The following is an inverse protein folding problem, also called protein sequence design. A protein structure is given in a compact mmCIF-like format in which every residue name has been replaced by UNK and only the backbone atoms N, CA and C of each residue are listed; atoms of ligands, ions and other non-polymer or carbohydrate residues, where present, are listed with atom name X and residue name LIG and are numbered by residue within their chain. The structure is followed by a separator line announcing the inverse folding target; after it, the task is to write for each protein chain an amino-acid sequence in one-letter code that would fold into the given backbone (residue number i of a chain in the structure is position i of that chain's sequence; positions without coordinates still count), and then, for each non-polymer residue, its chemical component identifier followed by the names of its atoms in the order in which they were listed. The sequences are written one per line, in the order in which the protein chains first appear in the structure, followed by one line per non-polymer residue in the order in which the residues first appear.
data_IF_769286713307
#
_entry.id   IF_769286713307
#
_cell.length_a   1.000
_cell.length_b   1.000
_cell.length_c   1.000
_cell.angle_alpha   90.00
_cell.angle_beta   90.00
_cell.angle_gamma   90.00
#
_symmetry.space_group_name_H-M   'P 1'
#
loop_
_entity.id
_entity.type
_entity.pdbx_description
1 polymer ?
#
# COMPACT_ATOMS: atom_id res chain seq x y z
N UNK A 1 44.58 -24.41 -32.34
CA UNK A 1 45.06 -25.36 -30.90
C UNK A 1 44.82 -24.13 -29.71
N UNK A 2 43.44 -24.17 -28.66
CA UNK A 2 42.63 -25.26 -28.60
C UNK A 2 41.23 -24.66 -28.57
N UNK A 3 40.59 -25.09 -29.57
CA UNK A 3 39.05 -24.93 -29.13
C UNK A 3 38.61 -25.85 -27.52
N UNK A 4 37.84 -24.96 -27.09
CA UNK A 4 36.69 -26.13 -26.15
C UNK A 4 35.62 -24.92 -25.84
N UNK A 5 34.22 -24.63 -26.31
CA UNK A 5 33.38 -24.12 -25.46
C UNK A 5 32.87 -24.97 -24.55
N UNK A 6 32.18 -24.20 -23.88
CA UNK A 6 30.91 -24.54 -22.81
C UNK A 6 30.73 -23.29 -21.90
N UNK A 7 29.45 -22.59 -22.59
CA UNK A 7 27.94 -22.84 -22.12
C UNK A 7 27.70 -21.70 -21.00
N UNK A 8 27.06 -20.68 -20.85
CA UNK A 8 25.74 -20.48 -21.36
C UNK A 8 25.64 -18.78 -21.85
N UNK A 9 24.83 -18.93 -22.76
CA UNK A 9 24.89 -17.68 -23.25
C UNK A 9 23.51 -17.57 -23.45
N UNK A 10 23.07 -16.62 -22.16
CA UNK A 10 21.37 -16.17 -22.33
C UNK A 10 21.12 -15.37 -20.75
N UNK A 11 21.22 -14.21 -20.67
CA UNK A 11 21.31 -13.17 -20.05
C UNK A 11 20.36 -11.50 -20.01
N UNK A 12 20.56 -11.21 -21.35
CA UNK A 12 20.54 -10.00 -22.02
C UNK A 12 19.08 -10.08 -22.01
N UNK A 13 18.20 -10.73 -22.30
CA UNK A 13 16.90 -10.54 -23.49
C UNK A 13 15.61 -10.26 -22.46
N UNK A 14 15.99 -10.76 -21.02
CA UNK A 14 14.89 -10.56 -20.17
C UNK A 14 14.78 -9.66 -19.14
N UNK A 15 16.44 -8.92 -19.60
CA UNK A 15 16.34 -7.87 -18.68
C UNK A 15 16.20 -6.49 -18.81
N UNK A 16 15.58 -5.97 -20.11
CA UNK A 16 15.64 -4.88 -20.86
C UNK A 16 14.22 -4.29 -20.64
N UNK A 17 12.67 -5.19 -21.21
CA UNK A 17 11.68 -4.72 -20.99
C UNK A 17 11.00 -4.51 -19.53
N UNK A 18 11.27 -5.74 -19.23
CA UNK A 18 10.77 -5.40 -17.72
C UNK A 18 11.43 -4.71 -16.87
N UNK A 19 12.56 -4.38 -16.46
CA UNK A 19 13.23 -3.15 -15.59
C UNK A 19 12.46 -1.70 -15.91
N UNK A 20 12.45 -1.32 -17.67
CA UNK A 20 11.86 -0.09 -17.77
C UNK A 20 10.93 -0.14 -17.86
N UNK A 21 9.62 -0.92 -17.58
CA UNK A 21 8.31 -0.91 -17.33
C UNK A 21 8.28 -0.64 -15.88
N UNK A 22 9.04 -1.82 -14.85
CA UNK A 22 9.46 -0.98 -13.58
C UNK A 22 9.75 0.25 -13.22
N UNK A 23 10.60 0.44 -13.91
CA UNK A 23 10.82 2.17 -13.49
C UNK A 23 9.56 3.47 -14.36
N UNK A 24 8.90 3.10 -14.94
CA UNK A 24 7.84 3.62 -15.70
C UNK A 24 6.98 3.54 -14.53
N UNK A 25 6.58 2.86 -14.16
CA UNK A 25 5.45 2.68 -12.96
C UNK A 25 5.89 2.80 -11.79
N UNK A 26 6.77 3.08 -11.26
CA UNK A 26 7.57 3.30 -10.03
C UNK A 26 7.72 5.19 -10.14
N UNK A 27 7.82 5.87 -11.53
CA UNK A 27 7.84 7.31 -11.56
C UNK A 27 6.62 7.61 -12.14
N UNK A 28 5.28 7.10 -12.77
CA UNK A 28 4.20 7.30 -12.47
C UNK A 28 3.39 7.35 -10.99
N UNK A 29 3.71 6.52 -10.37
CA UNK A 29 3.32 6.31 -8.46
C UNK A 29 3.52 7.39 -8.11
N UNK A 30 4.94 8.08 -8.25
CA UNK A 30 5.59 9.10 -7.39
C UNK A 30 5.15 10.21 -7.99
N UNK A 31 4.89 10.36 -9.23
CA UNK A 31 4.30 11.66 -9.86
C UNK A 31 2.50 11.53 -9.48
N UNK A 32 1.81 10.88 -9.15
CA UNK A 32 0.63 10.41 -8.83
C UNK A 32 0.13 10.49 -7.10
N UNK A 33 1.10 10.22 -6.70
CA UNK A 33 0.82 10.20 -4.95
C UNK A 33 0.22 11.23 -4.12
N UNK A 34 0.83 12.57 -4.62
CA UNK A 34 0.86 13.51 -3.65
C UNK A 34 -1.32 13.71 -4.69
N UNK A 35 -1.43 13.94 -5.85
CA UNK A 35 -2.73 13.72 -6.36
C UNK A 35 -3.55 13.14 -5.74
N UNK A 36 -3.46 12.03 -5.79
CA UNK A 36 -4.33 10.93 -4.68
C UNK A 36 -4.35 11.31 -4.01
N UNK A 37 -3.69 11.86 -2.69
CA UNK A 37 -4.01 12.25 -1.41
C UNK A 37 -5.07 13.44 -1.12
N UNK A 38 -4.64 14.37 -2.46
CA UNK A 38 -6.20 15.78 -2.65
C UNK A 38 -7.17 15.09 -3.18
N UNK A 39 -7.34 14.36 -4.17
CA UNK A 39 -8.62 13.68 -4.78
C UNK A 39 -9.10 12.61 -4.08
N UNK A 40 -8.82 12.46 -2.83
CA UNK A 40 -9.47 11.53 -1.68
C UNK A 40 -9.48 9.98 -2.74
N UNK A 41 -8.44 10.03 -3.58
CA UNK A 41 -7.94 8.07 -3.63
C UNK A 41 -8.03 7.13 -2.84
N UNK A 42 -7.26 7.67 -1.71
CA UNK A 42 -6.88 6.42 -0.82
C UNK A 42 -8.26 6.35 0.29
N UNK A 43 -8.31 5.34 0.51
CA UNK A 43 -9.48 4.30 1.18
C UNK A 43 -8.74 3.35 2.37
N UNK A 44 -9.32 3.38 3.37
CA UNK A 44 -9.28 2.38 4.75
C UNK A 44 -9.91 1.30 4.81
N UNK A 45 -9.35 0.28 4.31
CA UNK A 45 -10.10 -1.41 4.94
C UNK A 45 -9.58 -1.60 6.42
N UNK A 46 -10.69 -2.24 6.76
CA UNK A 46 -10.23 -2.54 8.19
C UNK A 46 -10.31 -3.84 8.39
N UNK A 47 -9.29 -4.54 9.23
CA UNK A 47 -8.73 -6.00 9.31
C UNK A 47 -9.11 -6.13 10.48
N UNK A 48 -10.23 -7.09 11.33
CA UNK A 48 -10.87 -7.06 12.56
C UNK A 48 -9.95 -7.84 13.16
N UNK A 49 -9.27 -7.51 14.45
CA UNK A 49 -8.78 -8.53 15.47
C UNK A 49 -9.52 -8.85 16.58
N UNK A 50 -9.14 -10.53 16.15
CA UNK A 50 -9.85 -11.55 17.52
C UNK A 50 -9.28 -12.01 18.57
N UNK A 51 -10.06 -12.14 19.60
CA UNK A 51 -9.39 -12.43 21.00
C UNK A 51 -9.39 -14.34 20.55
N UNK A 52 -8.73 -15.08 20.37
CA UNK A 52 -8.96 -16.65 20.31
C UNK A 52 -9.61 -17.00 21.32
N UNK A 53 -9.35 -16.97 22.75
CA UNK A 53 -10.07 -17.28 23.92
C UNK A 53 -11.39 -17.34 23.77
N UNK A 54 -11.90 -16.19 23.79
CA UNK A 54 -13.01 -15.46 23.94
C UNK A 54 -14.13 -15.45 22.31
N UNK A 55 -13.35 -15.43 21.57
CA UNK A 55 -13.85 -15.06 19.74
C UNK A 55 -14.32 -13.95 19.94
N UNK A 56 -13.98 -12.77 20.52
CA UNK A 56 -14.13 -11.32 20.75
C UNK A 56 -13.93 -10.45 19.88
N UNK A 57 -13.72 -9.82 19.04
CA UNK A 57 -13.59 -8.22 18.61
C UNK A 57 -13.00 -7.50 19.71
N UNK A 58 -11.85 -7.56 19.51
CA UNK A 58 -10.60 -6.70 20.23
C UNK A 58 -10.18 -5.28 19.37
N UNK A 59 -10.08 -5.33 17.90
CA UNK A 59 -9.83 -4.37 17.49
C UNK A 59 -10.17 -4.42 16.03
N UNK A 60 -9.40 -3.29 15.28
CA UNK A 60 -9.74 -3.32 14.11
C UNK A 60 -7.76 -2.87 13.13
N UNK A 61 -6.98 -3.38 12.37
CA UNK A 61 -6.49 -2.91 11.88
C UNK A 61 -6.63 -2.08 10.45
N UNK A 62 -6.13 -0.93 10.26
CA UNK A 62 -6.56 0.02 9.05
C UNK A 62 -5.39 -0.17 8.18
N UNK A 63 -5.87 -0.51 6.78
CA UNK A 63 -5.04 -0.92 5.49
C UNK A 63 -5.12 -0.20 4.80
N UNK A 64 -4.47 0.82 4.54
CA UNK A 64 -5.02 1.85 3.19
C UNK A 64 -4.73 0.92 1.80
N UNK A 65 -5.57 2.04 1.38
CA UNK A 65 -5.63 1.82 -0.23
C UNK A 65 -5.71 2.33 -1.18
N UNK A 66 -5.33 2.28 -2.69
CA UNK A 66 -5.31 3.49 -3.03
C UNK A 66 -6.15 3.00 -4.32
N UNK A 67 -7.30 3.62 -4.77
CA UNK A 67 -8.64 3.20 -5.67
C UNK A 67 -8.58 4.31 -6.93
N UNK A 68 -7.51 4.07 -7.84
CA UNK A 68 -7.22 4.88 -8.54
C UNK A 68 -8.48 4.54 -9.50
N UNK A 69 -9.23 5.50 -10.05
CA UNK A 69 -9.97 5.59 -11.11
C UNK A 69 -9.48 5.03 -12.60
N UNK A 70 -8.74 5.11 -12.84
CA UNK A 70 -8.63 4.35 -14.40
C UNK A 70 -7.57 3.10 -14.54
N UNK A 71 -6.83 2.57 -12.85
CA UNK A 71 -5.71 1.35 -12.91
C UNK A 71 -6.57 0.57 -11.88
N UNK A 72 -7.63 0.97 -11.18
CA UNK A 72 -8.18 0.08 -10.10
C UNK A 72 -7.56 0.64 -9.38
N UNK A 73 -7.49 -1.10 -8.29
CA UNK A 73 -6.95 -0.59 -7.11
C UNK A 73 -4.75 -0.76 -7.54
N UNK A 74 -4.41 0.17 -6.28
CA UNK A 74 -2.75 -0.11 -6.38
C UNK A 74 -2.66 -0.51 -4.38
N UNK A 75 -2.48 -1.62 -4.39
CA UNK A 75 -1.54 -1.79 -3.39
C UNK A 75 -0.80 -1.35 -2.36
N UNK A 76 -0.53 -1.56 -1.12
CA UNK A 76 0.21 -0.67 0.15
C UNK A 76 1.66 -1.16 -0.51
N UNK A 77 2.04 -2.57 -0.98
CA UNK A 77 3.46 -2.93 -1.51
C UNK A 77 3.81 -2.08 -2.93
N UNK A 78 3.07 -1.88 -3.60
CA UNK A 78 3.28 -0.73 -5.11
C UNK A 78 3.95 0.36 -4.47
N UNK A 79 3.27 1.02 -3.43
CA UNK A 79 3.14 2.36 -3.41
C UNK A 79 3.42 2.84 -1.88
N UNK A 80 4.35 2.35 -1.10
CA UNK A 80 4.64 2.60 0.09
C UNK A 80 5.79 2.24 0.23
N UNK A 81 6.60 2.21 -0.54
CA UNK A 81 8.49 2.49 -0.59
C UNK A 81 8.62 3.52 -1.26
N UNK A 82 7.59 3.79 -2.19
CA UNK A 82 7.78 4.92 -3.16
C UNK A 82 7.50 6.76 -2.17
N UNK A 83 6.31 6.25 -1.45
CA UNK A 83 5.67 7.33 -0.76
C UNK A 83 7.54 7.53 0.91
N UNK A 84 7.96 6.10 0.58
CA UNK A 84 8.60 6.85 1.38
C UNK A 84 10.15 7.44 0.87
N UNK A 85 10.08 7.04 -0.04
CA UNK A 85 11.38 7.50 -1.14
C UNK A 85 11.09 9.25 -1.25
N UNK A 86 10.06 9.42 -1.49
CA UNK A 86 9.62 10.51 -2.25
C UNK A 86 8.82 11.85 -0.75
N UNK A 87 9.61 11.00 0.46
CA UNK A 87 9.17 11.74 1.74
C UNK A 87 7.48 11.98 2.15
N UNK A 88 7.03 11.01 1.29
CA UNK A 88 5.27 11.33 1.73
C UNK A 88 5.04 10.46 2.92
N UNK A 89 5.12 9.63 3.97
CA UNK A 89 4.99 9.12 4.66
C UNK A 89 3.73 9.73 6.05
N UNK A 90 4.80 11.06 6.04
CA UNK A 90 4.21 11.91 7.01
C UNK A 90 2.90 11.98 6.89
N UNK A 91 2.16 13.50 5.28
CA UNK A 91 1.17 13.50 4.79
C UNK A 91 0.09 12.25 5.08
N UNK A 92 0.58 11.48 4.29
CA UNK A 92 -0.42 9.62 4.28
C UNK A 92 -0.48 9.57 6.01
N UNK A 93 0.44 9.67 6.52
CA UNK A 93 0.00 8.86 7.85
C UNK A 93 -0.82 9.53 8.78
N UNK A 94 -0.57 11.10 8.59
CA UNK A 94 -1.59 12.07 9.01
C UNK A 94 -2.91 12.09 8.59
N UNK A 95 -3.15 11.42 7.27
CA UNK A 95 -4.82 11.32 6.46
C UNK A 95 -5.15 9.98 7.47
N UNK A 96 -4.23 8.67 7.38
CA UNK A 96 -4.55 7.42 7.89
C UNK A 96 -5.02 7.89 9.33
N UNK A 97 -4.43 8.60 10.10
CA UNK A 97 -4.57 8.92 11.09
C UNK A 97 -5.86 9.77 11.64
N UNK A 98 -6.47 10.41 11.03
CA UNK A 98 -7.51 11.14 10.90
C UNK A 98 -8.61 10.55 10.20
N UNK A 99 -8.33 9.70 9.29
CA UNK A 99 -9.54 8.55 8.88
C UNK A 99 -9.94 7.82 10.05
N UNK A 100 -9.18 7.06 10.11
CA UNK A 100 -9.36 5.89 11.26
C UNK A 100 -9.85 6.69 12.37
N UNK A 101 -9.75 7.02 12.74
CA UNK A 101 -10.78 8.07 14.46
C UNK A 101 -11.77 8.25 13.41
N UNK A 102 -11.84 9.14 12.70
CA UNK A 102 -13.52 9.48 12.32
C UNK A 102 -13.84 8.26 12.11
N UNK A 103 -13.55 7.31 11.73
CA UNK A 103 -14.03 5.67 11.45
C UNK A 103 -14.72 4.96 12.98
N UNK A 104 -13.15 5.48 13.41
CA UNK A 104 -13.02 4.79 15.09
C UNK A 104 -14.60 5.02 15.75
N UNK A 105 -14.88 6.50 16.06
CA UNK A 105 -16.30 7.41 16.19
C UNK A 105 -17.24 7.10 15.56
N UNK A 106 -17.65 7.05 14.19
CA UNK A 106 -18.24 6.73 13.61
C UNK A 106 -18.60 4.76 14.05
N UNK A 107 -18.52 4.21 14.27
CA UNK A 107 -18.29 2.64 15.18
C UNK A 107 -19.06 3.14 16.52
N UNK A 108 -18.40 4.10 17.26
CA UNK A 108 -18.85 4.23 18.87
C UNK A 108 -20.07 4.84 18.45
N UNK A 109 -20.14 5.56 17.62
CA UNK A 109 -22.21 6.23 17.48
C UNK A 109 -23.01 5.33 17.06
N UNK A 110 -22.48 4.25 16.55
CA UNK A 110 -23.60 3.37 15.85
C UNK A 110 -23.45 1.85 16.66
N UNK A 111 -23.29 2.21 18.01
CA UNK A 111 -22.87 1.07 18.71
C UNK A 111 -22.18 0.16 18.87
N UNK A 112 -21.13 -0.07 18.26
CA UNK A 112 -20.04 -0.17 18.26
C UNK A 112 -19.11 -0.28 19.35
N UNK A 113 -18.84 -1.58 19.93
CA UNK A 113 -17.90 -1.14 21.00
C UNK A 113 -16.24 -1.12 20.23
N UNK A 114 -15.64 -0.16 21.08
CA UNK A 114 -14.30 0.57 20.33
C UNK A 114 -13.62 -0.67 20.38
N UNK A 115 -13.11 -0.21 18.78
CA UNK A 115 -11.76 -1.24 18.82
C UNK A 115 -10.54 -0.44 18.23
N UNK A 116 -9.44 -0.71 18.76
CA UNK A 116 -8.12 -0.29 18.77
C UNK A 116 -7.98 -0.47 17.17
N UNK A 117 -7.76 0.94 16.72
CA UNK A 117 -7.58 1.17 14.99
C UNK A 117 -5.67 1.40 15.40
N UNK A 118 -5.01 0.08 14.18
CA UNK A 118 -3.87 0.37 14.29
C UNK A 118 -3.37 0.53 13.20
N UNK A 119 -2.41 0.93 12.82
CA UNK A 119 -1.63 1.45 10.86
C UNK A 119 -0.02 0.23 11.40
N UNK A 120 -0.25 -0.61 10.38
CA UNK A 120 1.33 -1.09 9.75
C UNK A 120 1.76 -0.38 8.33
N UNK A 121 2.67 -0.32 8.60
CA UNK A 121 3.58 0.52 7.37
C UNK A 121 3.98 -0.98 6.67
#
# INVERSE_FOLDING_TARGET
MYHAKESGRNNHQFFKPDMNARAVERQWIAANLRRALAQHEFVLHYQPKVDLETGLMTGAEALIRWRHPHRGPIYPAQFVPIAEDCGLMVPIGQWVLREACAQAQAWIDAGRRPTTVAWTS
#
